data_IF_806787792283
#
_entry.id   IF_806787792283
#
_cell.length_a   1.000
_cell.length_b   1.000
_cell.length_c   1.000
_cell.angle_alpha   90.00
_cell.angle_beta   90.00
_cell.angle_gamma   90.00
#
_symmetry.space_group_name_H-M   'P 1'
#
loop_
_entity.id
_entity.type
_entity.pdbx_description
1 polymer ?
#
# COMPACT_ATOMS: atom_id res chain seq x y z
N UNK A 1 -12.14 -10.27 3.97
CA UNK A 1 -10.24 -9.87 3.46
C UNK A 1 -9.71 -10.34 2.20
N UNK A 2 -9.45 -9.72 0.74
CA UNK A 2 -9.29 -10.41 0.01
C UNK A 2 -7.39 -10.51 -0.01
N UNK A 3 -7.11 -11.89 -0.34
CA UNK A 3 -5.75 -12.30 -0.45
C UNK A 3 -4.92 -11.52 -1.68
N UNK A 4 -6.17 -11.88 -2.48
CA UNK A 4 -5.13 -11.07 -3.93
C UNK A 4 -4.81 -9.65 -3.73
N UNK A 5 -5.72 -8.85 -3.41
CA UNK A 5 -5.62 -7.52 -3.12
C UNK A 5 -4.15 -7.08 -2.29
N UNK A 6 -4.61 -7.55 -1.22
CA UNK A 6 -3.32 -7.69 -0.21
C UNK A 6 -2.00 -8.18 -0.62
N UNK A 7 -1.95 -9.07 -1.62
CA UNK A 7 -0.58 -9.34 -1.93
C UNK A 7 -0.34 -8.28 -3.30
N UNK A 8 -1.51 -7.87 -4.05
CA UNK A 8 -1.41 -6.57 -5.10
C UNK A 8 -0.39 -5.55 -4.50
N UNK A 9 -1.16 -4.70 -3.20
CA UNK A 9 -0.79 -3.92 -2.67
C UNK A 9 0.91 -4.18 -2.32
N UNK A 10 0.94 -5.74 -1.60
CA UNK A 10 2.02 -5.68 -1.02
C UNK A 10 3.29 -5.62 -2.46
N UNK A 11 3.36 -6.37 -3.51
CA UNK A 11 3.95 -6.63 -4.43
C UNK A 11 4.47 -5.15 -5.17
N UNK A 12 3.38 -4.30 -5.39
CA UNK A 12 3.15 -3.16 -5.46
C UNK A 12 4.46 -2.09 -4.71
N UNK A 13 3.95 -2.06 -3.60
CA UNK A 13 5.05 -1.06 -2.07
C UNK A 13 6.34 -1.77 -2.30
N UNK A 14 6.78 -2.83 -2.48
CA UNK A 14 8.07 -3.52 -2.50
C UNK A 14 8.97 -3.21 -3.74
N UNK A 15 8.53 -3.16 -5.13
CA UNK A 15 9.04 -3.24 -6.31
C UNK A 15 8.90 -1.94 -7.17
N UNK A 16 8.13 -1.14 -6.56
CA UNK A 16 7.68 0.34 -7.46
C UNK A 16 8.94 1.02 -7.36
N UNK A 17 9.37 1.63 -7.96
CA UNK A 17 10.27 2.79 -7.87
C UNK A 17 9.53 4.14 -6.91
N UNK A 18 10.49 4.55 -6.14
CA UNK A 18 10.32 5.38 -4.78
C UNK A 18 9.00 7.01 -5.03
N UNK A 19 9.09 7.46 -6.30
CA UNK A 19 8.68 8.05 -6.94
C UNK A 19 7.43 7.66 -7.29
N UNK A 20 6.73 6.45 -7.54
CA UNK A 20 6.15 6.14 -7.65
C UNK A 20 4.96 5.55 -6.83
N UNK A 21 5.52 5.27 -5.30
CA UNK A 21 4.87 5.17 -4.39
C UNK A 21 4.29 6.30 -3.98
N UNK A 22 2.30 6.27 -3.83
CA UNK A 22 1.72 7.57 -3.66
C UNK A 22 0.31 6.92 -3.35
N UNK A 23 -0.49 7.09 -2.69
CA UNK A 23 -1.79 7.22 -2.70
C UNK A 23 -2.66 6.86 -3.55
N UNK A 24 -2.80 7.57 -4.11
CA UNK A 24 -3.68 7.65 -6.01
C UNK A 24 -2.95 6.48 -6.28
N UNK A 25 -1.71 5.49 -6.59
CA UNK A 25 -1.37 4.40 -7.10
C UNK A 25 -2.16 3.53 -6.01
N UNK A 26 -1.73 3.36 -5.18
CA UNK A 26 -2.33 2.45 -3.93
C UNK A 26 -4.08 2.34 -4.48
N UNK A 27 -4.83 3.47 -4.23
CA UNK A 27 -6.15 3.62 -4.47
C UNK A 27 -6.67 2.81 -6.15
N UNK A 28 -5.94 3.37 -6.99
CA UNK A 28 -6.03 2.31 -8.24
C UNK A 28 -6.23 1.26 -8.49
N UNK A 29 -4.65 0.41 -7.97
CA UNK A 29 -4.49 -1.34 -7.01
C UNK A 29 -5.55 -1.45 -6.51
N UNK A 30 -6.45 -0.60 -5.82
CA UNK A 30 -7.86 -1.22 -4.98
C UNK A 30 -8.56 -1.02 -5.95
N UNK A 31 -9.14 -0.03 -6.73
CA UNK A 31 -9.88 -0.13 -7.40
C UNK A 31 -10.21 -1.24 -9.07
N UNK A 32 -8.66 -1.45 -9.17
CA UNK A 32 -8.46 -2.62 -10.34
C UNK A 32 -9.27 -4.00 -9.83
N UNK A 33 -8.89 -4.20 -8.75
CA UNK A 33 -9.33 -5.26 -8.12
C UNK A 33 -10.50 -5.92 -7.48
N UNK A 34 -11.09 -4.66 -6.85
CA UNK A 34 -12.17 -4.51 -5.88
C UNK A 34 -12.91 -3.27 -6.19
N UNK A 35 -13.62 -3.05 -7.45
CA UNK A 35 -14.17 -1.59 -7.65
C UNK A 35 -14.92 -1.13 -6.35
N UNK A 36 -15.59 -1.95 -5.35
CA UNK A 36 -16.65 -1.42 -5.02
C UNK A 36 -15.97 -1.54 -2.80
N UNK A 37 -14.45 -1.65 -3.58
CA UNK A 37 -13.55 -1.77 -1.89
C UNK A 37 -13.93 -0.53 -0.91
N UNK A 38 -14.15 -0.52 0.09
CA UNK A 38 -14.64 0.40 1.03
C UNK A 38 -13.36 0.96 1.65
N UNK A 39 -13.55 2.65 1.88
CA UNK A 39 -11.90 3.00 1.55
C UNK A 39 -11.37 2.46 3.08
N UNK A 40 -12.16 2.14 4.25
CA UNK A 40 -11.66 1.64 5.43
C UNK A 40 -11.04 0.40 5.08
N UNK A 41 -11.42 -0.62 4.02
CA UNK A 41 -11.17 -1.64 4.20
C UNK A 41 -9.40 -1.73 3.77
N UNK A 42 -9.65 -0.89 2.38
CA UNK A 42 -8.61 -0.66 1.88
C UNK A 42 -7.22 -0.21 2.51
N UNK A 43 -7.62 0.93 3.38
CA UNK A 43 -6.96 1.41 4.43
C UNK A 43 -6.58 0.45 5.34
N UNK A 44 -6.93 -0.28 6.45
CA UNK A 44 -6.59 -1.42 6.52
C UNK A 44 -6.37 -2.56 6.00
N UNK A 45 -6.28 -2.76 5.08
CA UNK A 45 -4.81 -3.28 3.98
C UNK A 45 -3.85 -2.96 4.04
N UNK A 46 -3.76 -1.45 3.36
CA UNK A 46 -2.23 -1.10 3.12
C UNK A 46 -1.38 -1.24 4.48
N UNK A 47 -2.44 -0.90 6.06
CA UNK A 47 -1.56 -0.31 6.99
C UNK A 47 -0.81 -1.66 7.15
N UNK A 48 -1.72 -3.01 7.29
CA UNK A 48 -1.15 -4.37 7.51
C UNK A 48 -0.10 -4.53 6.53
N UNK A 49 0.23 -4.49 5.46
CA UNK A 49 1.25 -4.16 4.08
C UNK A 49 2.28 -3.42 4.54
N UNK A 50 2.17 -2.40 5.03
CA UNK A 50 3.13 -1.30 5.09
C UNK A 50 3.71 -1.94 6.71
N UNK A 51 2.71 -2.26 7.33
CA UNK A 51 3.53 -2.74 8.93
C UNK A 51 4.17 -3.97 8.48
N UNK A 52 3.97 -4.98 7.76
CA UNK A 52 4.93 -6.36 7.52
C UNK A 52 6.04 -5.40 6.68
N UNK A 53 6.09 -4.74 5.28
CA UNK A 53 7.13 -4.38 4.76
C UNK A 53 8.35 -3.85 5.88
N UNK A 54 8.27 -2.82 6.67
CA UNK A 54 7.96 -2.12 7.58
C UNK A 54 9.60 -3.18 8.79
N UNK A 55 8.80 -4.26 8.83
CA UNK A 55 9.50 -5.54 9.73
C UNK A 55 10.44 -6.57 8.50
N UNK A 56 9.92 -6.59 7.53
CA UNK A 56 10.51 -7.81 6.98
C UNK A 56 11.08 -7.68 6.07
N UNK A 57 11.53 -6.54 5.67
CA UNK A 57 12.13 -5.46 4.60
C UNK A 57 12.53 -4.08 4.66
N UNK A 58 13.40 -4.14 5.60
CA UNK A 58 13.94 -2.50 5.91
C UNK A 58 14.41 -1.48 4.83
N UNK A 59 13.48 -1.25 4.81
CA UNK A 59 14.10 -0.47 3.38
C UNK A 59 14.87 0.75 3.25
N UNK A 60 15.37 1.59 2.34
CA UNK A 60 15.87 2.85 2.85
C UNK A 60 15.03 3.90 3.49
N UNK A 61 15.19 4.93 4.23
CA UNK A 61 14.62 5.68 5.23
C UNK A 61 13.43 6.75 4.26
N UNK A 62 14.26 6.70 2.65
CA UNK A 62 13.39 7.27 1.71
C UNK A 62 11.86 6.71 1.39
N UNK A 63 12.31 5.55 1.06
CA UNK A 63 11.27 4.38 1.09
C UNK A 63 10.27 4.35 1.99
N UNK A 64 10.47 4.06 3.35
CA UNK A 64 9.61 4.19 4.33
C UNK A 64 8.96 5.39 4.45
N UNK A 65 9.44 6.54 4.30
CA UNK A 65 8.79 7.75 4.90
C UNK A 65 8.02 7.80 3.43
N UNK A 66 8.11 7.18 1.89
CA UNK A 66 6.76 7.44 1.13
C UNK A 66 5.70 6.15 1.49
N UNK A 67 5.80 5.19 2.17
CA UNK A 67 5.14 4.21 2.54
C UNK A 67 4.24 4.99 3.98
N UNK A 68 4.55 5.74 4.26
CA UNK A 68 4.15 6.22 6.24
C UNK A 68 2.76 7.28 5.40
N UNK A 69 3.54 8.05 4.35
CA UNK A 69 3.07 8.76 3.64
C UNK A 69 1.56 8.61 2.87
N UNK A 70 1.38 7.48 2.33
CA UNK A 70 0.57 6.60 1.89
C UNK A 70 -0.35 6.21 2.82
N UNK A 71 0.02 5.71 3.42
CA UNK A 71 -1.34 5.77 5.01
C UNK A 71 -1.73 7.48 5.43
N UNK A 72 -1.10 8.07 5.99
CA UNK A 72 -1.64 9.06 5.96
C UNK A 72 -2.25 9.97 5.27
N UNK A 73 -2.38 9.87 3.55
CA UNK A 73 -3.26 10.14 2.67
C UNK A 73 -4.14 9.20 2.20
N UNK A 74 -4.52 8.17 3.22
CA UNK A 74 -5.81 7.20 2.99
C UNK A 74 -7.01 7.42 3.78
N UNK A 75 -6.97 8.58 4.48
CA UNK A 75 -7.92 9.30 5.69
C UNK A 75 -9.53 9.44 4.90
#
# INVERSE_FOLDING_TARGET
>A
MSTDLQNKIHNFLINAEEHHINATAVIHQGLEENPWIPQSELRSIVDRVVGYISISNPSSPSRQLKLIKVLLQLV
#
